data_IF_290184728583
#
_entry.id   IF_290184728583
#
_cell.length_a   1.000
_cell.length_b   1.000
_cell.length_c   1.000
_cell.angle_alpha   90.00
_cell.angle_beta   90.00
_cell.angle_gamma   90.00
#
_symmetry.space_group_name_H-M   'P 1'
#
loop_
_entity.id
_entity.type
_entity.pdbx_description
1 polymer ?
#
# COMPACT_ATOMS: atom_id res chain seq x y z
N UNK A 1 10.85 -20.36 19.65
CA UNK A 1 10.01 -19.11 19.51
C UNK A 1 10.27 -17.95 19.34
N UNK A 2 11.41 -17.20 18.21
CA UNK A 2 11.73 -16.33 18.29
C UNK A 2 10.51 -15.32 18.05
N UNK A 3 10.29 -14.57 18.56
CA UNK A 3 9.03 -13.52 18.91
C UNK A 3 9.68 -12.44 17.18
N UNK A 4 8.95 -12.47 16.65
CA UNK A 4 8.82 -11.09 15.21
C UNK A 4 8.99 -10.08 15.95
N UNK A 5 9.48 -8.87 16.14
CA UNK A 5 9.37 -7.48 16.26
C UNK A 5 7.72 -6.88 16.31
N UNK A 6 7.44 -6.19 17.26
CA UNK A 6 6.24 -5.03 16.14
C UNK A 6 6.13 -4.80 14.80
N UNK A 7 7.47 -3.85 14.46
CA UNK A 7 8.31 -3.76 13.66
C UNK A 7 8.09 -4.31 11.82
N UNK A 8 8.30 -6.24 12.32
CA UNK A 8 8.51 -7.06 11.53
C UNK A 8 7.18 -8.02 11.02
N UNK A 9 6.41 -7.17 11.93
CA UNK A 9 4.79 -7.64 11.91
C UNK A 9 4.42 -6.69 10.65
N UNK A 10 4.76 -5.44 10.95
CA UNK A 10 4.39 -4.38 10.37
C UNK A 10 4.55 -4.32 9.15
N UNK A 11 5.70 -4.65 9.66
CA UNK A 11 6.97 -4.98 7.62
C UNK A 11 6.47 -5.85 7.06
N UNK A 12 5.69 -7.43 7.59
CA UNK A 12 5.60 -8.72 6.79
C UNK A 12 4.05 -8.27 6.46
N UNK A 13 3.19 -7.32 6.84
CA UNK A 13 2.09 -6.91 6.67
C UNK A 13 1.90 -5.80 5.46
N UNK A 14 3.00 -5.25 5.55
CA UNK A 14 3.14 -4.17 4.27
C UNK A 14 3.39 -4.49 3.15
N UNK A 15 4.70 -5.69 3.12
CA UNK A 15 5.21 -6.39 1.82
C UNK A 15 4.08 -7.28 1.63
N UNK A 16 2.83 -7.71 2.01
CA UNK A 16 1.91 -8.53 1.36
C UNK A 16 0.40 -7.40 1.32
N UNK A 17 0.44 -6.13 1.38
CA UNK A 17 -0.05 -5.26 0.30
C UNK A 17 0.12 -4.74 -0.81
N UNK A 18 -0.37 -4.77 -1.59
CA UNK A 18 -0.53 -3.65 -3.06
C UNK A 18 -1.72 -2.46 -3.49
N UNK A 19 -0.98 -1.26 -3.72
CA UNK A 19 -2.07 -0.18 -3.89
C UNK A 19 -2.21 -0.22 -5.59
N UNK A 20 -3.40 0.14 -5.98
CA UNK A 20 -3.09 0.70 -7.44
C UNK A 20 -4.64 2.06 -7.64
N UNK A 21 -4.13 2.21 -8.78
CA UNK A 21 -5.15 3.52 -8.68
C UNK A 21 -6.36 2.97 -9.23
N UNK A 22 -7.48 3.34 -8.73
CA UNK A 22 -8.87 2.54 -8.94
C UNK A 22 -8.99 2.57 -10.18
N UNK A 23 -8.99 3.86 -11.42
CA UNK A 23 -9.44 4.34 -12.18
C UNK A 23 -8.33 3.79 -13.70
N UNK A 24 -7.38 3.73 -13.47
CA UNK A 24 -6.52 2.81 -14.34
C UNK A 24 -5.26 2.20 -14.16
N UNK A 25 -5.52 1.53 -12.76
CA UNK A 25 -4.93 -0.12 -12.82
C UNK A 25 -3.58 0.44 -12.45
N UNK A 26 -3.47 1.15 -12.64
CA UNK A 26 -1.62 1.62 -12.03
C UNK A 26 -0.74 1.32 -10.43
N UNK A 27 0.01 0.74 -10.56
CA UNK A 27 0.51 0.38 -9.43
C UNK A 27 0.60 1.64 -8.37
N UNK A 28 0.35 1.82 -7.37
CA UNK A 28 0.56 2.94 -6.68
C UNK A 28 1.76 2.45 -5.62
N UNK A 29 2.61 3.68 -5.24
CA UNK A 29 3.31 3.58 -3.69
C UNK A 29 2.55 3.46 -2.27
N UNK A 30 2.78 2.05 -1.70
CA UNK A 30 1.61 1.89 -0.40
C UNK A 30 1.99 3.69 0.24
N UNK A 31 0.81 3.64 0.73
CA UNK A 31 0.50 5.21 1.34
C UNK A 31 0.38 4.47 2.70
N UNK A 32 1.60 4.68 3.71
CA UNK A 32 1.65 4.32 5.31
C UNK A 32 0.55 5.76 5.90
N UNK A 33 -0.15 5.32 7.03
CA UNK A 33 -0.81 5.53 7.74
C UNK A 33 -0.49 6.98 8.51
N UNK A 34 -0.67 8.10 8.07
CA UNK A 34 -0.42 9.48 8.44
C UNK A 34 0.83 10.31 7.25
N UNK A 35 0.86 9.43 6.21
CA UNK A 35 1.65 10.27 5.39
C UNK A 35 0.45 10.76 4.28
N UNK A 36 1.31 11.82 3.61
CA UNK A 36 -0.02 12.43 2.76
C UNK A 36 -0.27 11.60 1.27
N UNK A 37 -1.99 11.50 1.07
CA UNK A 37 -1.80 10.46 -0.42
C UNK A 37 -1.32 11.21 -1.74
N UNK A 38 -0.45 10.79 -2.37
CA UNK A 38 -0.25 11.53 -3.78
C UNK A 38 -1.13 11.28 -4.47
N UNK A 39 -1.64 11.91 -5.85
CA UNK A 39 -1.80 11.68 -7.11
C UNK A 39 -1.69 10.55 -7.53
N UNK A 40 -2.22 10.06 -8.55
CA UNK A 40 -1.87 8.88 -9.23
C UNK A 40 -0.92 9.41 -10.55
N UNK A 41 0.14 8.87 -10.57
CA UNK A 41 0.80 9.59 -11.52
C UNK A 41 0.59 9.49 -13.08
N UNK A 42 -0.33 8.53 -13.39
CA UNK A 42 -0.79 8.11 -14.89
C UNK A 42 -1.81 8.94 -15.30
N UNK A 43 -3.08 8.88 -14.37
CA UNK A 43 -4.15 9.68 -14.40
C UNK A 43 -4.83 10.89 -13.83
N UNK A 44 -3.47 11.57 -12.56
CA UNK A 44 -4.11 12.26 -11.40
C UNK A 44 -4.91 12.08 -10.32
N UNK A 45 -5.91 10.47 -10.32
CA UNK A 45 -6.73 10.64 -9.69
C UNK A 45 -6.35 9.84 -8.22
N UNK A 46 -7.50 10.49 -7.10
CA UNK A 46 -6.69 10.44 -5.85
C UNK A 46 -7.42 8.86 -5.19
N UNK A 47 -8.30 8.25 -6.23
CA UNK A 47 -8.89 7.31 -5.79
C UNK A 47 -7.77 5.83 -5.64
N UNK A 48 -8.12 5.11 -5.13
CA UNK A 48 -6.76 3.70 -5.26
C UNK A 48 -8.23 2.50 -4.49
N UNK A 49 -7.14 1.44 -4.95
CA UNK A 49 -7.99 0.04 -4.21
C UNK A 49 -6.70 -0.71 -3.23
N UNK A 50 -6.87 -0.89 -2.61
CA UNK A 50 -6.09 -2.01 -1.77
C UNK A 50 -6.07 -3.78 -2.02
N UNK A 51 -5.01 -4.06 -2.63
CA UNK A 51 -4.96 -5.63 -2.56
C UNK A 51 -3.86 -6.67 -1.51
N UNK A 52 -4.66 -7.36 -0.56
CA UNK A 52 -3.81 -8.28 0.18
C UNK A 52 -3.55 -9.28 -0.66
N UNK A 53 -2.45 -9.99 -0.51
CA UNK A 53 -2.02 -11.08 -0.90
C UNK A 53 -2.22 -12.03 0.45
N UNK A 54 -2.66 -13.02 0.19
CA UNK A 54 -2.59 -14.16 1.27
C UNK A 54 -1.52 -14.91 1.45
#
# INVERSE_FOLDING_TARGET
>A
MQSLSALEMIKLMSENVKEFCLDCETALELTIDGQKKKPCPKCGAYRRKREYSD
#
